data_IF_334381183469
#
_entry.id   IF_334381183469
#
_cell.length_a   1.000
_cell.length_b   1.000
_cell.length_c   1.000
_cell.angle_alpha   90.00
_cell.angle_beta   90.00
_cell.angle_gamma   90.00
#
_symmetry.space_group_name_H-M   'P 1'
#
loop_
_entity.id
_entity.type
_entity.pdbx_description
1 polymer ?
#
# COMPACT_ATOMS: atom_id res chain seq x y z
N UNK A 1 12.05 -2.43 19.11
CA UNK A 1 11.77 -3.04 18.14
C UNK A 1 12.47 -4.08 17.89
N UNK A 2 11.59 -5.13 17.19
CA UNK A 2 11.84 -6.42 16.76
C UNK A 2 12.98 -6.48 15.44
N UNK A 3 14.03 -7.21 15.91
CA UNK A 3 15.49 -7.05 15.11
C UNK A 3 15.52 -7.71 13.61
N UNK A 4 14.19 -8.58 13.62
CA UNK A 4 14.22 -8.55 12.01
C UNK A 4 13.44 -7.29 11.27
N UNK A 5 12.72 -6.52 12.14
CA UNK A 5 11.70 -5.39 11.70
C UNK A 5 13.35 -3.98 12.00
N UNK A 6 13.73 -4.44 12.35
CA UNK A 6 15.08 -3.04 12.00
C UNK A 6 16.05 -3.65 10.99
N UNK A 7 16.15 -5.22 10.74
CA UNK A 7 16.92 -5.30 9.24
C UNK A 7 16.20 -4.64 8.08
N UNK A 8 15.84 -5.56 7.90
CA UNK A 8 13.77 -5.07 6.83
C UNK A 8 14.44 -3.47 6.75
N UNK A 9 13.62 -2.65 7.88
CA UNK A 9 13.82 -1.08 7.68
C UNK A 9 15.49 -0.87 7.00
N UNK A 10 16.56 -1.33 7.34
CA UNK A 10 17.81 -1.14 6.72
C UNK A 10 18.02 -1.34 5.30
N UNK A 11 17.46 -2.52 5.15
CA UNK A 11 17.45 -2.87 3.40
C UNK A 11 16.64 -2.05 2.57
N UNK A 12 15.73 -1.43 3.33
CA UNK A 12 14.66 -0.98 2.44
C UNK A 12 15.46 0.53 2.16
N UNK A 13 15.90 1.20 3.63
CA UNK A 13 16.62 2.20 3.18
C UNK A 13 17.93 1.99 2.30
N UNK A 14 18.27 1.14 2.16
CA UNK A 14 19.33 1.03 1.14
C UNK A 14 18.82 1.33 -0.17
N UNK A 15 18.17 0.62 -0.28
CA UNK A 15 17.26 -0.06 -1.85
C UNK A 15 16.66 1.52 -2.09
N UNK A 16 16.28 2.21 -1.20
CA UNK A 16 16.09 4.11 -1.91
C UNK A 16 17.34 4.78 -2.33
N UNK A 17 18.74 4.13 -2.28
CA UNK A 17 19.63 4.83 -2.62
C UNK A 17 19.78 4.56 -4.75
N UNK A 18 18.98 3.60 -4.82
CA UNK A 18 18.63 3.49 -6.36
C UNK A 18 17.68 4.40 -6.63
N UNK A 19 16.75 4.86 -5.93
CA UNK A 19 15.65 5.44 -6.40
C UNK A 19 15.95 7.06 -6.34
N UNK A 20 16.69 7.15 -5.56
CA UNK A 20 17.48 8.69 -5.22
C UNK A 20 18.40 8.87 -5.67
N UNK A 21 19.11 8.38 -6.61
CA UNK A 21 20.16 8.43 -7.96
C UNK A 21 19.89 9.69 -8.75
N UNK A 22 20.57 10.43 -9.14
CA UNK A 22 20.48 11.40 -10.15
C UNK A 22 19.95 10.83 -11.86
N UNK A 23 20.46 9.60 -12.64
CA UNK A 23 20.13 8.33 -13.13
C UNK A 23 18.90 8.15 -12.78
N UNK A 24 18.14 7.57 -11.81
CA UNK A 24 16.99 6.79 -11.30
C UNK A 24 15.92 7.08 -12.05
N UNK A 25 15.43 8.33 -13.05
CA UNK A 25 14.29 8.35 -13.78
C UNK A 25 14.16 7.75 -15.21
N UNK A 26 15.59 7.78 -15.74
CA UNK A 26 16.05 6.72 -17.26
C UNK A 26 15.75 5.70 -17.25
N UNK A 27 15.29 5.42 -18.55
CA UNK A 27 14.95 3.81 -18.91
C UNK A 27 13.23 3.58 -18.78
N UNK A 28 12.59 4.90 -18.98
CA UNK A 28 11.10 4.75 -18.93
C UNK A 28 10.43 4.07 -19.82
N UNK A 29 9.77 2.77 -19.03
CA UNK A 29 8.69 2.03 -20.27
C UNK A 29 7.40 2.10 -20.00
N UNK A 30 6.75 1.62 -20.73
CA UNK A 30 5.44 1.43 -20.59
C UNK A 30 4.68 0.37 -20.52
N UNK A 31 4.07 -0.44 -19.43
CA UNK A 31 3.08 -1.50 -19.36
C UNK A 31 1.92 -1.06 -19.90
N UNK A 32 1.95 -2.39 -20.74
CA UNK A 32 0.22 -2.42 -21.12
C UNK A 32 -0.68 -1.12 -21.85
N UNK A 33 -0.74 -0.62 -20.66
CA UNK A 33 -1.82 0.70 -20.79
C UNK A 33 -1.01 1.90 -20.75
N UNK A 34 -1.39 3.03 -21.27
CA UNK A 34 -1.09 4.40 -21.39
C UNK A 34 -0.45 5.12 -19.87
N UNK A 35 -0.93 4.78 -18.60
CA UNK A 35 -0.67 4.89 -17.10
C UNK A 35 0.10 3.89 -16.63
N UNK A 36 0.47 3.24 -16.99
CA UNK A 36 1.22 2.13 -16.48
C UNK A 36 2.32 2.12 -16.69
N UNK A 37 3.63 2.57 -16.11
CA UNK A 37 4.91 2.71 -16.39
C UNK A 37 5.89 2.15 -15.28
N UNK A 38 6.72 1.46 -15.96
CA UNK A 38 8.70 0.94 -15.01
C UNK A 38 9.69 1.77 -15.23
N UNK A 39 10.02 1.61 -14.55
CA UNK A 39 11.85 2.38 -14.94
C UNK A 39 12.60 1.21 -14.67
N UNK A 40 13.97 1.40 -15.08
CA UNK A 40 14.92 0.41 -14.68
C UNK A 40 15.33 0.67 -13.40
N UNK A 41 14.85 2.12 -12.65
CA UNK A 41 14.76 2.03 -10.73
C UNK A 41 14.03 0.75 -10.28
N UNK A 42 12.89 0.59 -11.00
CA UNK A 42 11.78 -0.36 -10.27
C UNK A 42 12.52 -1.64 -10.40
N UNK A 43 13.00 -2.19 -11.37
CA UNK A 43 13.48 -3.71 -11.83
C UNK A 43 15.14 -3.61 -10.76
N UNK A 44 15.84 -2.75 -10.79
CA UNK A 44 16.75 -2.83 -9.87
C UNK A 44 16.62 -3.18 -8.56
N UNK A 45 15.67 -2.06 -7.53
CA UNK A 45 15.05 -2.08 -6.81
C UNK A 45 14.46 -3.72 -6.42
N UNK A 46 13.54 -3.99 -6.67
CA UNK A 46 12.76 -5.77 -7.19
C UNK A 46 14.12 -6.51 -6.91
N UNK A 47 15.40 -6.15 -8.14
CA UNK A 47 16.13 -7.21 -7.83
C UNK A 47 17.19 -7.27 -6.41
N UNK A 48 17.25 -6.50 -5.84
CA UNK A 48 18.26 -5.67 -4.40
C UNK A 48 17.23 -6.30 -3.21
N UNK A 49 16.43 -6.03 -3.37
CA UNK A 49 15.17 -6.12 -2.32
C UNK A 49 15.15 -7.82 -2.26
N UNK A 50 14.99 -8.52 -3.37
CA UNK A 50 14.42 -9.74 -3.47
C UNK A 50 15.68 -10.63 -2.92
N UNK A 51 17.18 -10.37 -3.41
CA UNK A 51 18.48 -10.75 -3.23
C UNK A 51 18.35 -11.07 -1.48
N UNK A 52 18.52 -9.33 -0.94
CA UNK A 52 18.78 -9.39 0.68
C UNK A 52 17.38 -9.95 1.56
N UNK A 53 16.09 -10.02 1.10
CA UNK A 53 15.02 -10.54 1.73
C UNK A 53 15.17 -11.99 2.05
N UNK A 54 15.62 -12.45 0.68
CA UNK A 54 15.30 -13.93 1.16
C UNK A 54 16.74 -14.18 1.90
N UNK A 55 18.14 -13.74 1.68
CA UNK A 55 19.09 -13.86 2.34
C UNK A 55 18.96 -13.52 3.85
N UNK A 56 18.32 -12.62 4.63
CA UNK A 56 17.31 -12.46 5.96
C UNK A 56 16.43 -13.58 6.14
N UNK A 57 15.38 -14.21 5.63
CA UNK A 57 14.53 -15.11 5.81
C UNK A 57 14.90 -16.38 4.69
N UNK A 58 15.79 -17.38 4.76
CA UNK A 58 15.59 -18.43 4.00
C UNK A 58 14.97 -19.30 4.34
N UNK A 59 14.48 -19.67 2.82
CA UNK A 59 12.83 -20.40 2.91
C UNK A 59 11.57 -19.63 2.59
N UNK A 60 11.83 -18.52 2.63
CA UNK A 60 10.93 -17.54 1.97
C UNK A 60 10.82 -17.19 0.42
N UNK A 61 8.98 -16.83 0.14
CA UNK A 61 9.30 -16.42 -1.42
C UNK A 61 9.01 -15.27 -1.61
N UNK A 62 8.38 -14.72 -2.62
CA UNK A 62 8.90 -13.50 -2.64
C UNK A 62 7.70 -12.72 -4.11
N UNK A 63 7.28 -12.35 -3.96
CA UNK A 63 5.90 -11.56 -4.40
C UNK A 63 6.05 -10.23 -4.94
N UNK A 64 6.41 -9.30 -6.30
CA UNK A 64 6.70 -8.46 -6.45
C UNK A 64 5.93 -7.90 -7.20
N UNK A 65 5.71 -6.26 -7.50
CA UNK A 65 5.17 -5.99 -8.89
C UNK A 65 6.15 -6.14 -10.32
N UNK A 66 7.46 -6.45 -10.64
CA UNK A 66 7.99 -6.36 -11.48
C UNK A 66 8.47 -7.49 -11.70
N UNK A 67 8.09 -9.04 -11.31
CA UNK A 67 8.56 -10.41 -12.03
C UNK A 67 7.57 -10.91 -11.46
N UNK A 68 6.77 -11.81 -12.53
CA UNK A 68 6.22 -12.82 -12.53
C UNK A 68 6.51 -13.62 -11.39
N UNK A 69 6.05 -14.28 -10.30
CA UNK A 69 6.36 -15.00 -9.10
C UNK A 69 5.15 -16.38 -9.39
N UNK A 70 5.53 -17.46 -9.25
CA UNK A 70 5.00 -18.91 -9.23
C UNK A 70 4.89 -19.73 -7.92
N UNK A 71 5.36 -19.14 -7.01
CA UNK A 71 5.31 -19.80 -5.64
C UNK A 71 4.61 -18.66 -4.87
N UNK A 72 3.54 -19.11 -4.26
CA UNK A 72 3.06 -18.33 -3.24
C UNK A 72 2.62 -18.70 -2.07
N UNK A 73 3.08 -20.14 -1.96
CA UNK A 73 2.38 -21.18 -1.14
C UNK A 73 3.62 -20.91 -0.11
N UNK A 74 4.59 -20.30 0.44
CA UNK A 74 5.72 -20.51 1.39
C UNK A 74 4.27 -20.12 2.60
N UNK A 75 5.50 -20.62 4.14
CA UNK A 75 4.76 -20.26 5.21
C UNK A 75 5.15 -18.71 5.31
N UNK A 76 5.85 -18.02 4.89
CA UNK A 76 6.43 -16.47 4.66
C UNK A 76 6.53 -16.07 3.50
N UNK A 77 6.13 -14.88 2.83
CA UNK A 77 6.27 -14.58 1.80
C UNK A 77 6.25 -13.17 1.94
N UNK A 78 7.61 -12.66 1.09
CA UNK A 78 7.74 -11.40 1.04
C UNK A 78 6.52 -10.68 -0.30
N UNK A 79 6.47 -9.65 -0.14
CA UNK A 79 5.25 -8.83 -0.97
C UNK A 79 5.83 -7.13 -1.07
N UNK A 80 7.02 -6.93 -2.35
CA UNK A 80 7.08 -6.11 -2.28
C UNK A 80 6.56 -5.45 -3.75
N UNK A 81 7.12 -4.01 -3.22
CA UNK A 81 6.77 -2.52 -4.50
C UNK A 81 7.72 -2.00 -4.79
N UNK A 82 8.69 -2.39 -5.67
CA UNK A 82 9.77 -1.41 -5.46
C UNK A 82 9.51 0.22 -5.53
N UNK A 83 8.77 0.65 -6.36
CA UNK A 83 7.88 2.08 -5.63
C UNK A 83 6.32 2.43 -6.29
N UNK A 84 5.91 2.34 -4.89
CA UNK A 84 4.60 2.96 -5.33
C UNK A 84 4.83 4.32 -5.78
N UNK A 85 3.94 4.66 -6.44
CA UNK A 85 3.81 6.10 -6.98
C UNK A 85 4.74 6.07 -8.25
N UNK A 86 4.76 5.30 -9.00
CA UNK A 86 5.92 5.26 -10.19
C UNK A 86 5.77 6.71 -11.40
N UNK A 87 4.13 6.96 -11.61
CA UNK A 87 3.75 8.27 -12.53
C UNK A 87 4.13 9.29 -11.65
N UNK A 88 4.06 9.14 -9.84
CA UNK A 88 5.00 10.30 -9.07
C UNK A 88 6.35 10.76 -9.42
N UNK A 89 7.02 9.50 -9.29
CA UNK A 89 8.22 9.20 -9.47
C UNK A 89 8.92 9.81 -10.63
N UNK A 90 8.62 9.56 -11.79
CA UNK A 90 8.59 9.58 -13.16
C UNK A 90 8.37 11.40 -13.04
N UNK A 91 7.38 12.06 -12.86
CA UNK A 91 6.87 13.46 -12.84
C UNK A 91 7.95 14.05 -11.29
N UNK A 92 8.68 13.15 -10.55
CA UNK A 92 9.50 14.07 -9.68
C UNK A 92 8.64 14.86 -9.09
N UNK A 93 7.72 14.36 -8.66
CA UNK A 93 6.36 15.19 -7.52
C UNK A 93 6.71 14.66 -5.87
N UNK A 94 7.69 13.80 -5.71
CA UNK A 94 8.52 13.97 -4.17
C UNK A 94 7.55 12.88 -3.80
N UNK A 95 6.22 11.88 -4.10
CA UNK A 95 5.05 11.46 -3.44
C UNK A 95 5.45 9.80 -3.81
N UNK A 96 6.27 9.17 -4.12
CA UNK A 96 6.35 8.14 -4.18
C UNK A 96 7.19 7.45 -2.98
N UNK A 97 6.97 6.29 -3.09
CA UNK A 97 7.51 5.42 -1.13
C UNK A 97 7.53 3.94 -2.07
N UNK A 98 8.59 2.84 -1.30
CA UNK A 98 9.07 1.52 -1.28
C UNK A 98 8.45 0.83 -0.74
N UNK A 99 7.48 -0.26 -0.68
CA UNK A 99 6.79 -0.72 0.07
C UNK A 99 7.10 -2.00 0.26
N UNK A 100 7.31 -2.85 1.32
CA UNK A 100 7.82 -4.13 1.92
C UNK A 100 6.66 -5.15 2.97
N UNK A 101 6.17 -6.00 2.30
CA UNK A 101 4.85 -6.54 3.26
C UNK A 101 6.14 -7.78 3.91
N UNK A 102 5.62 -8.61 4.83
CA UNK A 102 5.89 -9.67 4.86
C UNK A 102 4.91 -10.58 5.25
N UNK A 103 3.78 -11.57 4.43
CA UNK A 103 3.13 -11.98 5.10
C UNK A 103 3.62 -13.46 5.28
N UNK A 104 2.48 -14.10 6.83
CA UNK A 104 2.86 -15.07 7.64
C UNK A 104 1.54 -15.94 7.46
N UNK A 105 1.43 -17.72 6.90
CA UNK A 105 0.62 -18.20 6.74
C UNK A 105 -0.51 -17.42 6.06
N UNK A 106 -0.52 -16.51 5.19
CA UNK A 106 -1.67 -16.34 4.13
C UNK A 106 -1.90 -14.73 4.91
N UNK A 107 -1.39 -14.07 6.00
CA UNK A 107 -1.94 -12.80 6.57
C UNK A 107 -1.08 -11.94 6.54
N UNK A 108 -1.05 -10.53 6.43
CA UNK A 108 -0.11 -9.32 6.95
C UNK A 108 0.25 -9.56 7.82
N UNK A 109 1.79 -9.65 8.31
CA UNK A 109 2.40 -9.73 9.54
C UNK A 109 3.24 -8.74 9.84
N UNK A 110 4.17 -8.31 8.93
CA UNK A 110 5.46 -7.04 9.18
C UNK A 110 5.49 -6.42 8.07
N UNK A 111 4.87 -4.93 8.50
CA UNK A 111 5.12 -3.95 7.05
C UNK A 111 6.27 -2.66 7.31
N UNK A 112 6.66 -2.57 6.42
CA UNK A 112 7.67 -1.16 6.27
C UNK A 112 8.01 -0.57 4.97
N UNK A 113 7.39 0.72 4.97
CA UNK A 113 6.93 1.26 3.80
C UNK A 113 7.83 2.39 4.23
N UNK A 114 8.60 2.77 3.33
CA UNK A 114 9.81 4.40 3.16
C UNK A 114 9.42 5.39 2.14
N UNK A 115 9.45 6.10 3.07
CA UNK A 115 9.50 7.57 1.71
C UNK A 115 10.57 8.46 1.69
N UNK A 116 11.49 8.29 0.82
CA UNK A 116 12.92 8.71 0.44
C UNK A 116 13.33 10.31 0.68
N UNK A 117 11.87 10.74 0.18
CA UNK A 117 12.12 11.96 -0.22
C UNK A 117 11.86 12.86 1.01
N UNK A 118 11.54 12.41 2.40
CA UNK A 118 11.03 12.57 3.68
C UNK A 118 11.74 12.22 4.74
N UNK A 119 13.00 11.05 4.53
CA UNK A 119 13.16 10.58 5.37
C UNK A 119 12.23 9.64 6.65
N UNK A 120 11.06 9.64 6.07
CA UNK A 120 10.03 8.95 6.90
C UNK A 120 9.97 7.08 6.91
N UNK A 121 10.39 6.56 7.68
CA UNK A 121 10.39 4.94 7.85
C UNK A 121 8.99 4.36 8.42
N UNK A 122 7.89 4.59 8.17
CA UNK A 122 6.90 3.81 8.87
C UNK A 122 7.46 2.07 8.65
N UNK A 123 7.07 1.44 10.15
CA UNK A 123 6.87 0.15 10.48
C UNK A 123 6.38 -0.32 11.10
N UNK A 124 5.16 -1.82 11.11
CA UNK A 124 4.31 -1.98 11.85
C UNK A 124 4.70 -3.87 12.33
N UNK A 125 4.64 -4.35 13.22
CA UNK A 125 4.25 -5.81 13.32
C UNK A 125 3.45 -5.76 14.51
N UNK A 126 2.21 -6.89 13.43
CA UNK A 126 0.97 -7.08 13.97
C UNK A 126 1.30 -7.91 15.62
N UNK A 127 0.49 -7.11 16.70
CA UNK A 127 0.93 -7.32 18.04
C UNK A 127 1.97 -7.18 18.62
N UNK A 128 2.64 -6.17 18.26
CA UNK A 128 4.47 -5.29 18.34
C UNK A 128 4.23 -3.96 18.36
N UNK A 129 2.89 -3.22 17.20
CA UNK A 129 2.95 -2.32 17.64
C UNK A 129 3.25 -1.27 16.39
N UNK A 130 3.21 0.12 15.70
CA UNK A 130 3.76 0.70 14.70
C UNK A 130 4.03 1.96 14.96
N UNK A 131 5.14 2.42 14.05
CA UNK A 131 6.29 3.36 14.26
C UNK A 131 6.92 3.94 13.15
N UNK A 132 6.88 5.66 13.10
CA UNK A 132 7.57 6.40 12.32
C UNK A 132 8.60 6.95 12.76
N UNK A 133 10.10 6.33 12.67
CA UNK A 133 11.56 6.65 12.81
C UNK A 133 11.28 6.38 14.04
N UNK A 134 11.50 4.87 14.25
CA UNK A 134 11.17 4.63 15.36
C UNK A 134 10.43 5.11 16.54
N UNK A 135 9.29 6.19 16.48
CA UNK A 135 9.05 6.97 17.35
C UNK A 135 7.36 5.97 17.32
N UNK A 136 6.51 5.40 18.57
CA UNK A 136 5.10 4.67 18.04
C UNK A 136 4.24 5.86 17.34
N UNK A 137 3.58 5.43 17.01
CA UNK A 137 2.49 5.75 16.10
C UNK A 137 1.01 5.37 16.44
N UNK A 138 -0.26 5.56 16.33
CA UNK A 138 -1.26 5.03 16.34
C UNK A 138 -2.33 5.98 15.37
N UNK A 139 -3.06 5.40 14.80
CA UNK A 139 -4.19 6.07 14.29
C UNK A 139 -4.97 7.06 15.04
N UNK A 140 -5.48 8.16 14.08
CA UNK A 140 -6.52 9.25 14.50
C UNK A 140 -7.44 8.76 15.60
N UNK A 141 -8.27 9.65 16.79
CA UNK A 141 -9.63 9.84 16.94
C UNK A 141 -10.63 10.32 16.66
N UNK A 142 -10.55 10.90 15.49
CA UNK A 142 -11.11 11.91 14.57
C UNK A 142 -12.47 11.00 14.47
N UNK A 143 -13.79 11.59 14.33
CA UNK A 143 -14.93 10.77 13.93
C UNK A 143 -15.17 11.26 12.22
N UNK A 144 -16.01 10.41 11.86
CA UNK A 144 -16.13 10.71 9.95
C UNK A 144 -16.51 11.75 10.10
N UNK A 145 -17.03 13.18 10.32
CA UNK A 145 -17.56 14.42 10.30
C UNK A 145 -15.95 15.42 9.95
N UNK A 146 -15.08 14.93 11.02
CA UNK A 146 -13.77 15.87 10.73
C UNK A 146 -12.30 14.54 10.08
N UNK A 147 -12.95 13.92 9.20
CA UNK A 147 -11.88 12.79 8.64
C UNK A 147 -11.68 13.72 7.41
N UNK A 148 -10.69 13.30 7.03
CA UNK A 148 -10.00 13.19 5.63
C UNK A 148 -9.39 11.87 5.46
N UNK A 149 -10.34 12.10 3.98
CA UNK A 149 -10.56 11.20 3.09
C UNK A 149 -9.30 11.13 1.82
N UNK A 150 -8.63 9.39 2.04
CA UNK A 150 -7.22 9.24 1.00
C UNK A 150 -8.13 8.23 -0.39
N UNK A 151 -8.05 8.48 -1.54
CA UNK A 151 -8.59 7.74 -2.13
C UNK A 151 -8.09 7.47 -3.50
N UNK A 152 -7.78 6.16 -4.42
CA UNK A 152 -7.93 6.77 -5.89
C UNK A 152 -8.54 5.57 -6.47
N UNK A 153 -9.19 6.28 -7.88
CA UNK A 153 -9.54 5.62 -9.18
C UNK A 153 -8.69 4.44 -9.36
N UNK A 154 -9.36 3.40 -10.15
CA UNK A 154 -8.48 2.54 -10.46
C UNK A 154 -7.90 3.00 -12.22
N UNK A 155 -6.69 3.20 -11.76
CA UNK A 155 -5.90 3.79 -13.01
C UNK A 155 -6.16 2.74 -14.50
N UNK A 156 -6.09 1.37 -14.22
CA UNK A 156 -6.42 0.06 -14.87
C UNK A 156 -7.70 -0.08 -15.46
N UNK A 157 -8.47 0.14 -14.85
CA UNK A 157 -9.85 0.48 -15.76
C UNK A 157 -11.03 1.55 -15.27
N UNK A 158 -10.81 2.37 -16.02
CA UNK A 158 -11.75 3.62 -16.26
C UNK A 158 -13.18 3.31 -16.05
N UNK A 159 -13.71 2.29 -16.20
CA UNK A 159 -15.21 1.82 -16.30
C UNK A 159 -15.41 2.37 -14.79
N UNK A 160 -14.57 1.76 -13.43
CA UNK A 160 -14.78 2.13 -12.26
C UNK A 160 -14.80 4.01 -11.92
N UNK A 161 -14.79 4.43 -13.09
CA UNK A 161 -14.69 6.27 -12.27
C UNK A 161 -15.97 6.27 -11.82
N UNK A 162 -17.47 6.26 -12.64
CA UNK A 162 -18.23 6.78 -12.41
C UNK A 162 -18.78 6.22 -10.99
N UNK A 163 -18.62 5.31 -10.50
CA UNK A 163 -19.23 4.42 -8.96
C UNK A 163 -18.00 5.20 -7.84
N UNK A 164 -16.49 5.44 -8.39
CA UNK A 164 -15.64 6.05 -7.18
C UNK A 164 -16.18 7.22 -6.94
N UNK A 165 -16.41 8.17 -8.10
CA UNK A 165 -16.62 9.68 -8.03
C UNK A 165 -18.08 9.70 -7.06
N UNK A 166 -19.48 8.82 -7.26
CA UNK A 166 -20.39 8.85 -6.72
C UNK A 166 -19.83 8.30 -5.03
N UNK A 167 -18.94 7.36 -4.73
CA UNK A 167 -18.73 7.23 -3.26
C UNK A 167 -17.77 8.36 -2.94
N UNK A 168 -16.88 9.22 -3.52
CA UNK A 168 -16.18 10.13 -2.92
C UNK A 168 -16.77 11.37 -3.12
N UNK A 169 -18.18 11.61 -3.77
CA UNK A 169 -19.01 12.33 -3.31
C UNK A 169 -19.97 12.67 -2.22
N UNK A 170 -20.33 11.29 -1.98
CA UNK A 170 -21.01 11.02 -0.46
C UNK A 170 -20.14 10.94 0.58
N UNK A 171 -18.86 10.48 0.64
CA UNK A 171 -18.10 10.92 1.56
C UNK A 171 -17.46 12.55 1.91
N UNK A 172 -17.15 13.19 1.00
CA UNK A 172 -16.99 14.69 0.64
C UNK A 172 -18.22 15.77 1.40
N UNK A 173 -19.07 15.27 1.12
CA UNK A 173 -20.12 16.05 2.07
C UNK A 173 -20.54 15.77 3.67
N UNK A 174 -19.89 14.64 3.48
CA UNK A 174 -20.10 14.32 5.72
C UNK A 174 -18.34 14.48 6.04
N UNK A 175 -17.51 14.75 5.23
CA UNK A 175 -15.97 14.49 5.77
C UNK A 175 -15.65 15.98 6.02
N UNK A 176 -14.12 16.35 5.96
CA UNK A 176 -14.00 17.75 6.51
C UNK A 176 -12.88 17.63 4.85
N UNK A 177 -12.19 16.71 4.31
CA UNK A 177 -11.25 17.42 2.79
C UNK A 177 -11.50 15.62 2.54
N UNK A 178 -10.87 15.84 0.83
CA UNK A 178 -10.23 15.06 0.08
C UNK A 178 -9.10 14.86 -0.41
N UNK A 179 -7.99 14.15 -0.51
CA UNK A 179 -6.50 13.78 -0.69
C UNK A 179 -6.37 12.61 -2.12
N UNK A 180 -5.76 13.30 -2.71
CA UNK A 180 -5.68 11.60 -3.87
C UNK A 180 -3.81 11.84 -4.14
N UNK A 181 -3.21 11.63 -3.12
CA UNK A 181 -1.54 11.49 -3.17
C UNK A 181 -0.52 10.49 -4.66
N UNK A 182 -1.78 9.56 -5.04
CA UNK A 182 -1.34 8.74 -6.01
C UNK A 182 -0.37 7.92 -5.82
N UNK A 183 0.06 7.02 -4.45
CA UNK A 183 0.82 6.38 -3.76
C UNK A 183 -0.09 5.80 -2.80
N UNK A 184 -0.73 4.27 -3.16
CA UNK A 184 -1.47 3.61 -1.94
C UNK A 184 -0.99 3.53 -0.51
N UNK A 185 0.42 2.65 -1.13
CA UNK A 185 1.17 2.52 0.50
C UNK A 185 1.38 4.03 1.34
N UNK A 186 1.68 5.19 0.40
CA UNK A 186 1.65 6.23 1.39
C UNK A 186 0.41 7.12 2.03
N UNK A 187 -0.21 6.71 1.13
CA UNK A 187 -1.87 6.76 1.82
C UNK A 187 -2.13 6.20 3.01
N UNK A 188 -1.50 5.26 2.94
CA UNK A 188 -2.61 4.10 3.94
C UNK A 188 -1.02 4.12 4.78
N UNK A 189 -0.03 4.55 4.89
CA UNK A 189 1.01 4.40 6.07
C UNK A 189 0.76 6.16 6.74
N UNK A 190 -0.26 7.30 5.37
CA UNK A 190 -0.50 8.59 6.40
C UNK A 190 -1.97 7.95 7.42
N UNK A 191 -2.81 7.46 6.76
CA UNK A 191 -3.75 6.88 7.89
C UNK A 191 -3.13 6.08 9.46
N UNK A 192 -2.43 5.24 9.27
CA UNK A 192 -1.79 4.60 10.46
C UNK A 192 -0.69 5.67 11.47
N UNK A 193 -0.17 6.82 11.23
CA UNK A 193 0.19 7.70 11.59
C UNK A 193 -0.75 8.97 11.85
N UNK A 194 -2.06 8.54 11.91
CA UNK A 194 -3.51 9.38 12.16
C UNK A 194 -3.31 11.15 11.41
N UNK A 195 -2.68 11.20 10.33
CA UNK A 195 -2.86 12.10 9.42
C UNK A 195 -3.88 12.06 8.37
N UNK A 196 -4.12 11.28 8.10
CA UNK A 196 -5.47 11.10 7.28
C UNK A 196 -6.43 9.85 7.87
N UNK A 197 -7.95 9.69 7.72
CA UNK A 197 -8.55 8.93 8.94
C UNK A 197 -9.37 8.23 8.05
N UNK A 198 -9.64 8.00 6.47
CA UNK A 198 -10.26 7.39 5.90
C UNK A 198 -9.41 6.35 4.52
N UNK A 199 -9.68 5.56 3.99
CA UNK A 199 -9.46 5.04 2.76
C UNK A 199 -9.65 4.11 2.12
N UNK A 200 -10.67 4.57 0.59
CA UNK A 200 -10.75 3.61 0.17
C UNK A 200 -10.29 3.40 -1.64
N UNK A 201 -10.30 2.35 -1.97
CA UNK A 201 -9.66 1.81 -3.57
C UNK A 201 -10.43 0.76 -3.73
N UNK A 202 -10.94 0.68 -5.14
CA UNK A 202 -11.82 -0.49 -5.33
C UNK A 202 -10.91 -1.70 -6.38
N UNK A 203 -9.52 -1.48 -6.50
CA UNK A 203 -8.70 -2.16 -7.19
C UNK A 203 -7.23 -2.21 -6.71
N UNK A 204 -6.82 -2.48 -6.19
CA UNK A 204 -5.44 -2.94 -5.57
C UNK A 204 -4.36 -4.05 -5.97
N UNK A 205 -2.98 -3.84 -6.04
CA UNK A 205 -2.22 -5.36 -5.98
C UNK A 205 -2.37 -5.30 -4.41
N UNK A 206 -1.90 -6.70 -4.21
CA UNK A 206 -1.27 -7.10 -3.15
C UNK A 206 -0.10 -6.58 -2.72
N UNK A 207 0.93 -6.17 -3.28
CA UNK A 207 1.97 -5.27 -3.05
C UNK A 207 1.81 -3.83 -2.57
N UNK A 208 1.00 -3.18 -3.31
CA UNK A 208 0.42 -1.87 -2.62
C UNK A 208 0.12 -1.76 -1.59
N UNK A 209 -0.47 -2.81 -0.72
CA UNK A 209 -1.40 -2.59 0.37
C UNK A 209 -0.65 -3.90 1.51
N UNK A 210 0.12 -4.88 1.10
CA UNK A 210 0.65 -6.06 2.21
C UNK A 210 1.55 -5.18 3.23
N UNK A 211 2.24 -4.42 2.83
CA UNK A 211 3.15 -3.54 4.19
C UNK A 211 2.12 -3.10 5.30
N UNK A 212 1.02 -2.00 4.50
CA UNK A 212 0.24 -0.95 4.99
C UNK A 212 -0.74 -1.74 5.80
N UNK A 213 -1.36 -2.91 5.43
CA UNK A 213 -2.14 -3.84 6.42
C UNK A 213 -1.51 -4.47 7.75
N UNK A 214 -0.45 -4.58 7.71
CA UNK A 214 0.34 -4.77 8.91
C UNK A 214 0.30 -3.42 9.71
N UNK A 215 1.04 -2.58 9.37
CA UNK A 215 1.27 -1.34 9.85
C UNK A 215 0.11 -0.25 10.31
N UNK A 216 -0.97 -0.47 9.71
CA UNK A 216 -2.46 -0.17 10.02
C UNK A 216 -3.31 -0.83 11.07
N UNK A 217 -2.81 -2.19 11.47
CA UNK A 217 -3.74 -3.08 11.86
C UNK A 217 -2.54 -2.61 13.44
N UNK A 218 -1.70 -2.69 13.47
CA UNK A 218 -0.30 -2.67 14.09
C UNK A 218 -0.36 -1.13 15.11
N UNK A 219 -1.40 -0.09 14.25
CA UNK A 219 -1.40 1.28 14.88
C UNK A 219 -2.88 1.53 16.02
N UNK A 220 -3.30 0.48 15.42
CA UNK A 220 -5.15 0.04 16.02
C UNK A 220 -6.13 0.85 14.77
N UNK A 221 -5.79 0.87 13.81
CA UNK A 221 -6.97 1.06 12.39
C UNK A 221 -7.89 0.02 11.93
N UNK A 222 -8.30 -0.02 11.67
CA UNK A 222 -9.68 -0.77 11.00
C UNK A 222 -8.94 -1.08 9.25
N UNK A 223 -8.97 -2.26 8.66
CA UNK A 223 -8.81 -2.79 7.18
C UNK A 223 -8.87 -3.46 6.78
N UNK A 224 -9.83 -3.92 5.72
CA UNK A 224 -9.95 -5.04 5.23
C UNK A 224 -9.95 -5.42 3.26
N UNK A 225 -9.90 -6.12 3.22
CA UNK A 225 -10.55 -6.30 1.22
C UNK A 225 -11.39 -6.35 1.10
N UNK A 226 -12.19 -5.20 0.00
CA UNK A 226 -13.43 -5.94 -0.72
C UNK A 226 -13.93 -6.97 -0.98
N UNK A 227 -14.94 -7.73 -0.91
CA UNK A 227 -15.40 -9.14 -1.38
C UNK A 227 -14.73 -10.08 -1.51
N UNK A 228 -13.82 -10.15 -0.52
CA UNK A 228 -12.48 -11.20 0.04
C UNK A 228 -12.22 -11.88 1.41
N UNK A 229 -12.08 -12.99 1.63
CA UNK A 229 -11.47 -13.79 2.95
C UNK A 229 -10.98 -14.03 2.72
N UNK A 230 -9.84 -12.91 3.85
CA UNK A 230 -8.80 -12.77 3.75
C UNK A 230 -7.67 -12.05 3.28
N UNK A 231 -6.71 -12.03 2.64
CA UNK A 231 -5.75 -10.85 1.88
C UNK A 231 -5.00 -12.20 1.04
N UNK A 232 -5.91 -11.53 -0.49
CA UNK A 232 -5.40 -12.26 -1.68
C UNK A 232 -3.96 -11.65 -1.94
N UNK A 233 -3.53 -12.88 -2.77
CA UNK A 233 -1.81 -12.94 -3.17
C UNK A 233 -2.09 -13.05 -4.73
N UNK A 234 -2.73 -13.38 -5.01
CA UNK A 234 -2.89 -13.85 -6.80
C UNK A 234 -3.55 -12.77 -7.67
N UNK A 235 -4.48 -12.07 -7.10
CA UNK A 235 -5.16 -11.52 -7.75
C UNK A 235 -5.25 -9.94 -7.44
N UNK A 236 -5.76 -8.88 -7.79
CA UNK A 236 -6.21 -7.40 -7.04
C UNK A 236 -7.13 -7.69 -6.28
N UNK A 237 -7.67 -6.68 -5.53
CA UNK A 237 -8.80 -6.45 -4.89
C UNK A 237 -9.51 -5.46 -4.60
N UNK A 238 -10.37 -5.22 -3.81
CA UNK A 238 -10.95 -3.43 -3.89
C UNK A 238 -10.41 -3.27 -1.65
N UNK A 239 -9.85 -2.55 -1.58
CA UNK A 239 -9.55 -2.07 0.18
C UNK A 239 -10.54 -1.14 0.47
N UNK A 240 -10.77 -0.90 2.12
CA UNK A 240 -11.25 -0.18 2.61
C UNK A 240 -10.16 -0.23 3.85
N UNK A 241 -10.02 1.40 4.17
CA UNK A 241 -9.38 1.30 5.99
C UNK A 241 -9.45 2.39 6.20
N UNK A 242 -9.79 2.49 7.56
CA UNK A 242 -10.41 3.49 8.80
C UNK A 242 -9.66 3.68 10.03
N UNK A 243 -9.32 4.76 10.78
CA UNK A 243 -8.67 4.66 12.16
C UNK A 243 -9.68 4.41 13.14
N UNK A 244 -11.18 4.19 12.88
CA UNK A 244 -11.90 3.50 13.74
C UNK A 244 -12.91 2.96 13.65
N UNK A 245 -13.67 1.76 14.53
CA UNK A 245 -14.63 1.16 14.02
C UNK A 245 -15.56 1.42 13.15
N UNK A 246 -16.37 2.63 13.85
CA UNK A 246 -17.40 3.69 13.16
C UNK A 246 -17.11 4.41 12.19
N UNK A 247 -16.06 4.78 12.05
CA UNK A 247 -15.95 5.54 10.83
C UNK A 247 -15.67 4.46 9.46
N UNK A 248 -15.12 2.76 9.78
CA UNK A 248 -15.01 1.62 9.18
C UNK A 248 -16.39 1.04 9.02
N UNK A 249 -17.24 1.42 9.47
CA UNK A 249 -18.52 0.84 9.18
C UNK A 249 -19.13 1.75 8.15
N UNK A 250 -19.23 2.57 8.26
CA UNK A 250 -20.03 4.24 7.52
C UNK A 250 -19.77 4.23 6.07
N UNK A 251 -17.83 4.16 6.13
CA UNK A 251 -17.07 3.91 4.86
C UNK A 251 -17.36 2.95 3.88
N UNK A 252 -17.30 1.45 5.03
CA UNK A 252 -18.29 0.42 4.12
C UNK A 252 -19.57 0.67 3.20
N UNK A 253 -20.38 0.99 4.42
CA UNK A 253 -21.57 0.85 4.16
C UNK A 253 -22.00 2.00 2.57
N UNK A 254 -21.02 2.87 2.66
CA UNK A 254 -21.07 3.56 1.51
C UNK A 254 -20.92 3.23 0.17
N UNK A 255 -18.83 1.95 0.06
CA UNK A 255 -18.49 2.10 -0.66
C UNK A 255 -19.34 0.73 -1.27
N UNK A 256 -19.93 -0.25 -0.67
CA UNK A 256 -20.76 -1.21 -0.88
C UNK A 256 -21.72 -1.28 -1.52
N UNK A 257 -22.44 0.08 -0.95
CA UNK A 257 -24.08 1.06 -1.79
C UNK A 257 -23.63 1.29 -3.02
N UNK A 258 -22.41 1.32 -3.74
CA UNK A 258 -21.89 2.16 -5.25
C UNK A 258 -21.33 1.41 -6.00
N UNK A 259 -20.73 -0.03 -5.59
CA UNK A 259 -20.25 -0.51 -5.90
C UNK A 259 -20.86 -1.69 -7.04
N UNK A 260 -20.55 -1.59 -7.75
CA UNK A 260 -21.12 -2.91 -8.67
C UNK A 260 -21.03 -4.41 -8.18
N UNK A 261 -22.50 -4.93 -7.89
CA UNK A 261 -22.04 -6.47 -7.09
C UNK A 261 -21.45 -7.84 -8.34
N UNK A 262 -20.83 -7.23 -9.01
CA UNK A 262 -19.83 -7.90 -9.47
C UNK A 262 -18.86 -8.09 -9.29
N UNK A 263 -18.15 -9.61 -9.30
CA UNK A 263 -17.15 -9.98 -9.43
C UNK A 263 -16.01 -8.80 -9.83
N UNK A 264 -14.53 -8.62 -9.47
CA UNK A 264 -13.74 -7.81 -10.16
C UNK A 264 -13.27 -9.16 -11.06
N UNK A 265 -13.79 -8.27 -12.47
CA UNK A 265 -12.99 -9.26 -13.73
C UNK A 265 -11.22 -9.44 -13.77
N UNK A 266 -10.85 -10.72 -13.31
CA UNK A 266 -9.38 -11.35 -13.16
C UNK A 266 -8.46 -10.60 -13.93
N UNK A 267 -9.48 -10.53 -15.54
CA UNK A 267 -8.94 -10.32 -17.01
C UNK A 267 -8.69 -8.92 -17.70
N UNK A 268 -9.02 -8.09 -16.64
CA UNK A 268 -7.98 -6.89 -17.37
C UNK A 268 -7.26 -5.86 -16.66
#
# INVERSE_FOLDING_TARGET
MNDLIEKIASIVKEASKIMMDSEARSGINQKGNSSNFVTDSDLKIQEFLSQELTLLLPGSTIIGEEKEQTDRSGEYVWVIDPIDGTSNFIRDLGLSVISVGLIKKGEPFIGVIYHPYRDEMYTGQVGSGAFLNGKPIKVSDKDFEHSILCSAMSLYNKAYAAPCFKIIEKIYYKSDDLRRLGSAALELALLAAGKVELYFEIRVFPWDAAAAFAIIKSAGGYVECLHNEGFPLDRPFGIIAANNKDNFEKLKEIVLEELPKVPYDERI
#
